data_IF_108874975291
#
_entry.id   IF_108874975291
#
_cell.length_a   1.000
_cell.length_b   1.000
_cell.length_c   1.000
_cell.angle_alpha   90.00
_cell.angle_beta   90.00
_cell.angle_gamma   90.00
#
_symmetry.space_group_name_H-M   'P 1'
#
loop_
_entity.id
_entity.type
_entity.pdbx_description
1 polymer ?
#
# COMPACT_ATOMS: atom_id res chain seq x y z
N UNK A 1 7.22 -36.51 -46.73
CA UNK A 1 7.92 -35.02 -46.75
C UNK A 1 6.87 -33.89 -46.82
N UNK A 2 5.74 -34.60 -47.45
CA UNK A 2 4.31 -33.12 -47.43
C UNK A 2 4.37 -32.53 -45.50
N UNK A 3 4.34 -33.64 -44.99
CA UNK A 3 4.17 -32.91 -43.53
C UNK A 3 4.99 -32.18 -42.79
N UNK A 4 6.55 -31.97 -43.22
CA UNK A 4 7.62 -31.32 -42.72
C UNK A 4 7.61 -29.86 -43.24
N UNK A 5 6.60 -29.69 -44.56
CA UNK A 5 6.86 -28.61 -45.26
C UNK A 5 5.73 -27.48 -44.87
N UNK A 6 4.31 -28.52 -44.37
CA UNK A 6 3.10 -27.92 -43.96
C UNK A 6 3.15 -27.44 -42.14
N UNK A 7 4.19 -28.28 -41.69
CA UNK A 7 5.02 -27.87 -40.29
C UNK A 7 5.67 -26.87 -40.21
N UNK A 8 6.68 -26.66 -40.98
CA UNK A 8 7.40 -25.25 -41.43
C UNK A 8 6.86 -23.86 -42.59
N UNK A 9 5.42 -24.57 -42.82
CA UNK A 9 4.27 -22.76 -43.37
C UNK A 9 3.42 -22.23 -41.95
N UNK A 10 3.47 -23.27 -40.63
CA UNK A 10 2.41 -22.83 -39.70
C UNK A 10 3.28 -22.15 -38.02
N UNK A 11 4.42 -21.92 -38.61
CA UNK A 11 5.37 -22.30 -37.69
C UNK A 11 5.71 -20.24 -37.29
N UNK A 12 6.21 -19.64 -38.36
CA UNK A 12 5.82 -17.93 -38.39
C UNK A 12 4.49 -17.84 -37.62
N UNK A 13 3.70 -18.04 -38.11
CA UNK A 13 2.30 -17.43 -37.45
C UNK A 13 2.17 -18.01 -36.00
N UNK A 14 2.22 -19.13 -35.77
CA UNK A 14 2.41 -19.97 -34.37
C UNK A 14 3.24 -18.79 -33.64
N UNK A 15 4.13 -18.29 -33.95
CA UNK A 15 5.30 -17.88 -33.29
C UNK A 15 4.77 -16.36 -32.96
N UNK A 16 4.35 -15.63 -34.42
CA UNK A 16 3.90 -14.17 -34.00
C UNK A 16 2.39 -14.29 -32.73
N UNK A 17 1.68 -15.42 -32.52
CA UNK A 17 0.34 -15.37 -31.94
C UNK A 17 1.44 -15.43 -30.71
N UNK A 18 2.29 -16.64 -30.56
CA UNK A 18 2.47 -16.33 -28.89
C UNK A 18 3.34 -15.06 -28.97
N UNK A 19 4.18 -14.43 -29.39
CA UNK A 19 5.07 -13.31 -29.32
C UNK A 19 3.65 -12.38 -28.95
N UNK A 20 2.49 -11.91 -30.07
CA UNK A 20 1.67 -11.00 -29.44
C UNK A 20 0.77 -11.32 -27.73
N UNK A 21 0.77 -13.03 -27.69
CA UNK A 21 -0.32 -13.21 -26.58
C UNK A 21 1.04 -12.74 -25.52
N UNK A 22 2.28 -12.52 -25.39
CA UNK A 22 3.36 -12.19 -24.46
C UNK A 22 3.32 -11.12 -24.37
N UNK A 23 3.22 -9.81 -25.13
CA UNK A 23 2.68 -8.65 -24.97
C UNK A 23 1.51 -7.90 -24.52
N UNK A 24 0.65 -9.07 -24.67
CA UNK A 24 -0.67 -8.73 -24.14
C UNK A 24 -0.36 -9.33 -22.85
N UNK A 25 -0.03 -10.08 -22.14
CA UNK A 25 0.12 -10.87 -21.05
C UNK A 25 1.31 -9.57 -20.14
N UNK A 26 1.78 -8.62 -20.53
CA UNK A 26 3.01 -7.86 -19.99
C UNK A 26 2.28 -6.81 -19.93
N UNK A 27 1.63 -6.57 -20.72
CA UNK A 27 0.85 -4.63 -20.81
C UNK A 27 -0.73 -4.95 -20.45
N UNK A 28 -1.21 -6.09 -19.67
CA UNK A 28 -2.65 -6.22 -19.34
C UNK A 28 -2.76 -6.02 -17.42
N UNK A 29 -1.50 -6.34 -17.08
CA UNK A 29 -1.22 -5.95 -15.66
C UNK A 29 -0.71 -5.39 -14.90
N UNK A 30 -0.02 -3.68 -14.74
CA UNK A 30 0.41 -2.72 -14.07
C UNK A 30 0.80 -3.58 -12.74
N UNK A 31 1.98 -5.20 -12.70
CA UNK A 31 1.95 -5.68 -11.40
C UNK A 31 2.41 -4.27 -10.42
N UNK A 32 3.18 -3.89 -10.93
CA UNK A 32 4.36 -2.45 -9.69
C UNK A 32 3.28 -1.58 -8.92
N UNK A 33 2.72 -0.61 -9.56
CA UNK A 33 1.34 -0.11 -8.43
C UNK A 33 0.51 -0.67 -7.82
N UNK A 34 -0.11 -2.12 -8.41
CA UNK A 34 -0.58 -3.61 -7.61
C UNK A 34 -0.35 -3.25 -6.26
N UNK A 35 1.24 -4.23 -6.30
CA UNK A 35 1.84 -4.60 -5.56
C UNK A 35 2.44 -3.46 -4.42
N UNK A 36 2.72 -2.02 -5.06
CA UNK A 36 2.77 -0.99 -4.32
C UNK A 36 1.84 -0.81 -2.95
N UNK A 37 0.75 -0.68 -4.16
CA UNK A 37 -0.59 -0.19 -3.00
C UNK A 37 -1.30 -1.79 -1.90
N UNK A 38 -1.05 -2.81 -2.82
CA UNK A 38 -0.67 -3.86 -1.57
C UNK A 38 0.18 -3.86 -0.20
N UNK A 39 1.36 -3.81 -0.79
CA UNK A 39 2.02 -3.25 0.42
C UNK A 39 1.78 -2.21 1.33
N UNK A 40 1.68 -1.17 0.55
CA UNK A 40 0.95 0.09 1.25
C UNK A 40 -0.46 -0.12 2.52
N UNK A 41 -1.08 -1.33 2.11
CA UNK A 41 -2.40 -1.37 2.57
C UNK A 41 -2.07 -2.37 3.94
N UNK A 42 -0.94 -3.34 3.57
CA UNK A 42 -0.12 -3.71 4.49
C UNK A 42 0.75 -3.78 5.57
N UNK A 43 1.26 -2.14 5.21
CA UNK A 43 1.93 -1.80 6.18
C UNK A 43 1.07 -0.45 7.43
N UNK A 44 0.00 -0.38 6.20
CA UNK A 44 -0.86 0.62 7.23
C UNK A 44 -2.14 -0.33 8.23
N UNK A 45 -1.88 -0.97 7.63
CA UNK A 45 -2.73 -2.47 8.54
C UNK A 45 -1.86 -2.57 9.60
N UNK A 46 -0.68 -3.31 9.76
CA UNK A 46 0.47 -4.18 10.21
C UNK A 46 0.87 -3.01 11.66
N UNK A 47 1.49 -1.65 10.80
CA UNK A 47 2.40 -1.08 11.57
C UNK A 47 1.84 0.23 11.92
N UNK A 48 0.71 0.77 11.32
CA UNK A 48 -0.22 1.85 12.14
C UNK A 48 -1.43 1.71 12.39
N UNK A 49 -1.82 0.87 12.85
CA UNK A 49 -3.08 0.77 13.13
C UNK A 49 -2.91 -0.74 14.58
N UNK A 50 -2.46 1.06 15.64
CA UNK A 50 -2.12 0.59 16.76
C UNK A 50 -3.14 0.93 17.92
N UNK A 51 -3.23 0.27 18.90
CA UNK A 51 -4.28 0.35 19.60
C UNK A 51 -4.47 0.50 21.52
N UNK A 52 -3.21 0.40 21.72
CA UNK A 52 -3.01 0.92 23.16
C UNK A 52 -1.78 1.76 23.72
N UNK A 53 -2.58 2.91 23.90
CA UNK A 53 -1.89 4.13 24.57
C UNK A 53 -0.88 4.15 25.55
N UNK A 54 0.28 3.62 26.23
CA UNK A 54 0.81 4.46 27.19
C UNK A 54 0.58 5.75 27.80
N UNK A 55 0.70 5.60 29.72
CA UNK A 55 0.50 7.06 29.84
C UNK A 55 0.97 7.79 29.35
N UNK A 56 2.43 7.75 28.05
CA UNK A 56 2.82 8.73 27.53
C UNK A 56 2.24 9.07 26.07
N UNK A 57 1.11 8.73 25.95
CA UNK A 57 0.27 8.90 24.71
C UNK A 57 0.87 8.43 23.31
N UNK A 58 1.91 7.27 23.56
CA UNK A 58 2.70 6.46 22.43
C UNK A 58 1.99 5.09 22.34
N UNK A 59 1.65 5.11 21.40
CA UNK A 59 0.69 3.27 21.27
C UNK A 59 1.75 2.26 20.93
N UNK A 60 1.40 0.90 21.59
CA UNK A 60 2.35 -0.08 21.65
C UNK A 60 2.21 -1.22 20.87
N UNK A 61 0.97 -1.25 20.73
CA UNK A 61 0.50 -2.81 20.34
C UNK A 61 -0.01 -2.72 19.10
N UNK A 62 0.51 -3.33 18.48
CA UNK A 62 -0.19 -4.10 16.97
C UNK A 62 -1.26 -5.17 16.37
N UNK A 63 -1.69 -5.33 15.86
CA UNK A 63 -2.55 -6.64 15.25
C UNK A 63 -1.58 -8.07 15.66
N UNK A 64 -0.17 -8.12 15.56
CA UNK A 64 0.50 -9.25 15.42
C UNK A 64 0.25 -9.39 17.76
N UNK A 65 0.12 -8.22 18.57
CA UNK A 65 0.34 -8.51 20.01
C UNK A 65 -0.90 -8.52 20.32
N UNK A 66 -2.39 -8.99 19.52
CA UNK A 66 -3.22 -9.48 19.79
C UNK A 66 -3.53 -10.81 20.44
N UNK A 67 -3.86 -10.45 21.83
CA UNK A 67 -4.05 -11.92 22.52
C UNK A 67 -5.23 -12.76 23.57
N UNK A 68 -5.83 -11.25 23.32
CA UNK A 68 -7.48 -11.72 23.80
C UNK A 68 -8.10 -11.21 22.75
N UNK A 69 -10.15 -11.88 23.21
CA UNK A 69 -11.06 -11.55 22.46
C UNK A 69 -11.13 -9.64 22.84
N UNK A 70 -10.76 -9.19 23.87
CA UNK A 70 -11.42 -7.81 24.04
C UNK A 70 -10.07 -7.10 23.59
N UNK A 71 -8.84 -7.43 23.46
CA UNK A 71 -7.68 -6.72 22.74
C UNK A 71 -8.17 -6.83 20.97
N UNK A 72 -8.57 -7.84 20.48
CA UNK A 72 -9.36 -7.74 19.04
C UNK A 72 -10.42 -6.46 19.28
N UNK A 73 -11.16 -6.55 19.46
CA UNK A 73 -11.92 -5.12 19.81
C UNK A 73 -11.63 -3.94 20.01
N UNK A 74 -10.65 -3.85 20.64
CA UNK A 74 -9.49 -2.57 20.84
C UNK A 74 -9.27 -2.08 19.57
N UNK A 75 -8.55 -3.16 19.46
CA UNK A 75 -7.63 -2.90 18.15
C UNK A 75 -8.76 -2.63 17.14
N UNK A 76 -9.79 -3.28 16.38
CA UNK A 76 -10.52 -3.02 15.69
C UNK A 76 -11.12 -1.57 15.41
N UNK A 77 -12.13 -0.88 16.76
CA UNK A 77 -11.76 0.08 17.01
C UNK A 77 -11.09 1.30 16.92
N UNK A 78 -9.91 1.11 17.36
CA UNK A 78 -8.78 2.23 17.87
C UNK A 78 -7.84 2.29 17.02
N UNK A 79 -7.57 0.98 15.98
CA UNK A 79 -6.45 0.65 15.48
C UNK A 79 -7.04 1.01 13.86
N UNK A 80 -7.87 -0.29 13.40
CA UNK A 80 -7.95 -0.37 12.01
C UNK A 80 -9.50 0.90 11.64
N UNK A 81 -10.03 0.98 12.49
CA UNK A 81 -11.39 1.65 12.15
C UNK A 81 -10.93 3.15 11.72
N UNK A 82 -9.83 3.74 12.25
CA UNK A 82 -9.36 5.33 12.46
C UNK A 82 -8.40 5.32 11.33
N UNK A 83 -7.50 4.29 11.03
CA UNK A 83 -7.02 4.33 9.52
C UNK A 83 -7.53 3.69 8.44
N UNK A 84 -8.63 3.27 8.09
CA UNK A 84 -9.80 2.94 6.82
C UNK A 84 -10.41 4.58 7.21
N UNK A 85 -11.13 5.08 8.09
CA UNK A 85 -11.98 6.48 8.23
C UNK A 85 -11.40 6.94 8.36
N UNK A 86 -10.45 8.05 7.66
CA UNK A 86 -9.04 9.22 8.60
C UNK A 86 -10.34 9.99 8.75
N UNK A 87 -10.46 10.53 10.00
CA UNK A 87 -11.35 11.47 10.29
C UNK A 87 -10.46 12.92 10.54
N UNK A 88 -9.09 12.57 11.21
CA UNK A 88 -8.76 13.62 11.52
C UNK A 88 -7.02 13.84 10.47
N UNK A 89 -6.18 14.68 10.36
CA UNK A 89 -5.39 14.45 9.84
C UNK A 89 -3.88 14.09 11.50
N UNK A 90 -3.19 13.27 10.73
CA UNK A 90 -2.29 12.67 11.73
C UNK A 90 -0.62 12.65 11.17
N UNK A 91 0.15 13.09 12.59
CA UNK A 91 1.17 13.11 11.54
C UNK A 91 2.48 11.54 13.32
N UNK A 92 3.20 11.30 12.43
CA UNK A 92 3.87 10.35 13.01
C UNK A 92 4.22 10.54 14.37
N UNK A 93 3.67 9.90 15.66
CA UNK A 93 4.08 9.68 16.89
C UNK A 93 4.99 10.13 17.20
N UNK A 94 6.17 10.02 16.18
CA UNK A 94 7.34 11.11 16.77
C UNK A 94 7.96 12.55 16.59
N UNK A 95 6.57 12.71 15.95
CA UNK A 95 6.64 14.48 15.62
C UNK A 95 6.00 15.44 16.53
N UNK A 96 6.67 16.47 17.27
CA UNK A 96 5.93 16.99 18.00
C UNK A 96 4.52 18.24 17.16
N UNK A 97 3.15 17.87 17.24
CA UNK A 97 2.39 19.14 16.92
C UNK A 97 2.34 20.29 16.89
N UNK A 98 3.33 20.82 17.92
CA UNK A 98 3.33 22.58 18.21
C UNK A 98 4.72 22.65 17.67
N UNK A 99 5.43 21.95 16.86
CA UNK A 99 6.85 22.21 16.14
C UNK A 99 6.10 23.90 14.91
N UNK A 100 6.31 24.41 14.84
CA UNK A 100 5.94 25.49 14.03
C UNK A 100 5.99 25.12 12.56
N UNK A 101 7.13 23.94 11.71
CA UNK A 101 7.04 23.45 10.59
C UNK A 101 5.88 22.33 10.59
N UNK A 102 5.84 21.51 11.84
CA UNK A 102 5.01 20.66 11.80
C UNK A 102 3.58 21.37 11.40
N UNK A 103 3.34 22.14 12.36
CA UNK A 103 1.88 22.77 12.19
C UNK A 103 1.78 23.49 11.00
N UNK A 104 2.88 24.05 10.02
CA UNK A 104 2.23 24.70 8.93
C UNK A 104 2.29 23.60 8.00
N UNK A 105 2.70 22.20 7.71
CA UNK A 105 2.25 21.06 7.18
C UNK A 105 0.39 20.69 7.62
N UNK A 106 0.01 20.43 8.49
CA UNK A 106 -1.01 20.22 9.03
C UNK A 106 -2.29 21.40 8.64
N UNK A 107 -1.66 22.95 8.21
CA UNK A 107 -2.50 23.66 7.80
C UNK A 107 -2.86 23.71 6.11
N UNK A 108 -1.42 22.88 5.74
CA UNK A 108 -1.34 22.92 4.00
C UNK A 108 -2.79 22.26 3.38
N UNK A 109 -2.91 22.46 2.19
CA UNK A 109 -3.91 21.90 1.12
C UNK A 109 -2.99 20.28 1.10
N UNK A 110 -4.14 19.22 0.13
CA UNK A 110 -3.73 17.97 -0.28
C UNK A 110 -2.28 18.38 -1.36
N UNK A 111 -3.20 19.34 -2.43
CA UNK A 111 -2.46 19.17 -3.41
C UNK A 111 -1.48 20.02 -3.20
N UNK A 112 -0.77 20.78 -1.98
CA UNK A 112 0.18 21.30 -2.30
C UNK A 112 1.65 20.44 -1.35
N UNK A 113 1.10 19.39 -0.84
CA UNK A 113 2.03 18.12 0.15
C UNK A 113 2.78 17.11 -0.60
N UNK A 114 1.94 16.99 -1.75
CA UNK A 114 2.81 15.99 -2.85
C UNK A 114 4.47 16.53 -3.50
N UNK A 115 4.27 17.93 -3.30
CA UNK A 115 5.60 18.33 -3.56
C UNK A 115 6.77 18.34 -2.74
N UNK A 116 6.13 18.12 -0.99
CA UNK A 116 7.31 18.59 -0.22
C UNK A 116 7.83 16.73 0.33
N UNK A 117 6.79 15.72 -0.34
CA UNK A 117 7.25 14.33 0.36
C UNK A 117 8.04 13.87 -0.44
N UNK A 118 9.11 14.84 -2.03
CA UNK A 118 9.47 14.38 -2.97
C UNK A 118 11.37 14.55 -2.26
N UNK A 119 11.27 15.11 -1.08
CA UNK A 119 12.82 15.00 -0.31
C UNK A 119 12.95 13.97 0.45
N UNK A 120 14.10 13.02 -0.09
CA UNK A 120 14.59 12.26 0.20
C UNK A 120 14.92 10.81 0.27
#
# INVERSE_FOLDING_TARGET
EKHKTESCRTLPFRLLIAILYTVVVISHDPVMPITAVQDAVKHAIREDAEFSVSTNGVPHKNIEDVDSYDDFWEWLLHGLLPVIFVQERQVSSNLNVSDPVVAAFMNMSVAERGWLLNFN
#
